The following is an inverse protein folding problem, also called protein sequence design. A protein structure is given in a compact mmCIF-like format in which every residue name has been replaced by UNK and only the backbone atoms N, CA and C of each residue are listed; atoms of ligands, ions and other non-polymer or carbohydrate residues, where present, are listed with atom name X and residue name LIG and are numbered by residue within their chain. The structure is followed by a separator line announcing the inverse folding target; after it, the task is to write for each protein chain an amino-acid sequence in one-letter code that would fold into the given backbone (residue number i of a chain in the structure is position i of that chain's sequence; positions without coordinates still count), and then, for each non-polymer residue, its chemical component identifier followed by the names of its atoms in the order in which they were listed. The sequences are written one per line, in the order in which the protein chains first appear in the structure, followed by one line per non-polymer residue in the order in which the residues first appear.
data_IF_940386861501
#
_entry.id   IF_940386861501
#
_cell.length_a   1.000
_cell.length_b   1.000
_cell.length_c   1.000
_cell.angle_alpha   90.00
_cell.angle_beta   90.00
_cell.angle_gamma   90.00
#
_symmetry.space_group_name_H-M   'P 1'
#
loop_
_entity.id
_entity.type
_entity.pdbx_description
1 polymer ?
#
# COMPACT_ATOMS: atom_id res chain seq x y z
N UNK A 1 18.77 -15.41 14.27
CA UNK A 1 18.19 -16.04 13.01
C UNK A 1 18.36 -14.88 11.95
N UNK A 2 18.81 -15.35 10.59
CA UNK A 2 18.70 -13.88 9.70
C UNK A 2 17.37 -12.98 9.26
N UNK A 3 17.88 -12.14 9.13
CA UNK A 3 16.61 -11.46 8.64
C UNK A 3 15.62 -11.46 7.78
N UNK A 4 14.40 -12.34 8.16
CA UNK A 4 14.18 -13.23 6.98
C UNK A 4 12.78 -11.93 6.36
N UNK A 5 12.20 -12.13 4.82
CA UNK A 5 11.43 -10.35 4.49
C UNK A 5 10.11 -11.92 4.04
N UNK A 6 9.52 -11.50 4.71
CA UNK A 6 7.72 -12.29 4.60
C UNK A 6 7.63 -11.72 2.97
N UNK A 7 7.03 -12.68 2.17
CA UNK A 7 5.68 -12.25 1.26
C UNK A 7 4.48 -12.63 1.20
N UNK A 8 3.10 -12.05 1.13
CA UNK A 8 2.42 -12.61 1.12
C UNK A 8 1.59 -12.04 -0.45
N UNK A 9 0.66 -13.32 -0.16
CA UNK A 9 0.13 -13.14 -1.34
C UNK A 9 -1.54 -14.18 -1.65
N UNK A 10 -2.54 -13.19 -0.88
CA UNK A 10 -3.56 -14.08 -0.95
C UNK A 10 -3.87 -14.78 -2.18
N UNK A 11 -4.89 -16.05 -2.20
CA UNK A 11 -5.09 -16.35 -3.40
C UNK A 11 -6.34 -16.27 -3.82
N UNK A 12 -7.23 -15.24 -3.24
CA UNK A 12 -8.45 -14.65 -3.68
C UNK A 12 -8.23 -13.61 -4.26
N UNK A 13 -7.22 -12.88 -4.08
CA UNK A 13 -6.70 -11.41 -4.76
C UNK A 13 -6.76 -12.30 -6.53
N UNK A 14 -6.01 -13.36 -6.80
CA UNK A 14 -6.56 -13.04 -8.27
C UNK A 14 -7.61 -13.27 -8.80
N UNK A 15 -8.51 -13.73 -8.34
CA UNK A 15 -9.87 -14.09 -8.69
C UNK A 15 -10.68 -12.55 -8.28
N UNK A 16 -10.19 -11.44 -8.06
CA UNK A 16 -10.70 -10.35 -7.98
C UNK A 16 -10.94 -9.88 -9.87
N UNK A 17 -12.24 -9.59 -10.46
CA UNK A 17 -12.36 -9.68 -11.42
C UNK A 17 -12.71 -8.05 -11.83
N UNK A 18 -12.17 -7.16 -12.32
CA UNK A 18 -12.79 -5.68 -12.45
C UNK A 18 -13.13 -6.03 -14.05
N UNK A 19 -12.74 -7.03 -15.02
CA UNK A 19 -12.59 -6.92 -16.43
C UNK A 19 -11.27 -6.37 -17.02
N UNK A 20 -10.65 -7.55 -18.36
CA UNK A 20 -9.91 -7.01 -19.23
C UNK A 20 -9.42 -5.36 -19.32
N UNK A 21 -10.10 -4.93 -19.47
CA UNK A 21 -10.23 -3.27 -19.90
C UNK A 21 -9.68 -2.22 -19.22
N UNK A 22 -10.13 -2.90 -17.96
CA UNK A 22 -10.04 -1.90 -16.72
C UNK A 22 -8.54 -1.78 -16.16
N UNK A 23 -8.19 -0.82 -15.92
CA UNK A 23 -6.54 -0.54 -15.20
C UNK A 23 -5.65 -1.81 -14.07
N UNK A 24 -6.94 -1.83 -13.09
CA UNK A 24 -7.04 -2.56 -12.31
C UNK A 24 -7.06 -3.94 -12.46
N UNK A 25 -6.86 -4.35 -13.43
CA UNK A 25 -7.34 -5.84 -14.06
C UNK A 25 -6.70 -7.16 -13.38
N UNK A 26 -6.73 -8.15 -13.34
CA UNK A 26 -6.21 -9.48 -12.86
C UNK A 26 -4.88 -10.12 -13.57
N UNK A 27 -3.97 -9.10 -14.35
CA UNK A 27 -3.35 -9.25 -15.39
C UNK A 27 -2.24 -8.82 -14.49
N UNK A 28 -2.13 -7.96 -13.91
CA UNK A 28 -1.19 -7.19 -13.00
C UNK A 28 -0.90 -7.88 -11.78
N UNK A 29 -1.41 -8.56 -10.64
CA UNK A 29 -1.01 -9.70 -9.90
C UNK A 29 -0.01 -10.94 -10.63
N UNK A 30 -0.66 -11.30 -11.83
CA UNK A 30 -0.10 -12.38 -12.73
C UNK A 30 1.36 -12.12 -13.04
N UNK A 31 1.57 -10.92 -13.76
CA UNK A 31 3.01 -9.83 -14.17
C UNK A 31 3.98 -10.40 -12.89
N UNK A 32 3.49 -9.94 -11.38
CA UNK A 32 4.48 -9.64 -10.65
C UNK A 32 4.67 -11.12 -10.13
N UNK A 33 3.56 -12.15 -9.79
CA UNK A 33 3.52 -13.11 -9.41
C UNK A 33 4.63 -14.24 -10.13
N UNK A 34 4.55 -13.89 -11.91
CA UNK A 34 5.71 -14.28 -12.39
C UNK A 34 6.87 -13.81 -12.52
N UNK A 35 7.47 -12.71 -12.33
CA UNK A 35 8.33 -11.97 -12.12
C UNK A 35 9.53 -11.91 -10.92
N UNK A 36 8.64 -12.24 -9.82
CA UNK A 36 8.74 -12.46 -8.66
C UNK A 36 9.31 -13.75 -8.85
N UNK A 37 8.38 -15.00 -9.44
CA UNK A 37 8.82 -15.94 -9.50
C UNK A 37 10.00 -16.78 -10.16
N UNK A 38 10.32 -16.00 -10.91
CA UNK A 38 11.50 -16.22 -11.78
C UNK A 38 12.57 -15.72 -10.90
N UNK A 39 13.09 -14.93 -9.96
CA UNK A 39 14.07 -14.69 -9.28
C UNK A 39 14.30 -15.39 -7.76
N UNK A 40 13.54 -16.66 -8.19
CA UNK A 40 13.46 -17.76 -6.59
C UNK A 40 14.46 -18.26 -6.50
N UNK A 41 15.61 -17.99 -7.04
CA UNK A 41 17.17 -18.23 -6.65
C UNK A 41 17.72 -17.56 -5.82
N UNK A 42 17.74 -16.22 -6.35
CA UNK A 42 18.11 -15.25 -5.58
C UNK A 42 17.93 -14.59 -4.31
N UNK A 43 16.44 -14.81 -4.17
CA UNK A 43 15.47 -14.73 -2.64
C UNK A 43 15.28 -15.85 -1.96
N UNK A 44 16.03 -16.87 -2.45
CA UNK A 44 15.88 -18.47 -1.52
C UNK A 44 17.34 -18.05 -0.53
N UNK A 45 16.64 -18.28 0.89
CA UNK A 45 16.91 -18.26 2.15
C UNK A 45 16.88 -16.52 2.53
N UNK A 46 15.92 -15.77 1.98
CA UNK A 46 16.24 -14.15 2.40
C UNK A 46 14.44 -13.60 2.23
N UNK A 47 14.06 -14.39 1.73
CA UNK A 47 12.69 -14.12 0.98
C UNK A 47 11.55 -15.55 1.51
N UNK A 48 10.37 -15.50 2.28
CA UNK A 48 9.70 -16.66 2.90
C UNK A 48 8.27 -16.24 2.32
N UNK A 49 7.32 -17.20 1.55
CA UNK A 49 6.18 -16.91 1.22
C UNK A 49 5.22 -17.35 2.18
N UNK A 50 4.55 -16.43 3.22
CA UNK A 50 4.43 -16.40 4.02
C UNK A 50 2.80 -16.90 3.87
N UNK A 51 1.72 -17.41 4.90
CA UNK A 51 0.51 -17.64 5.40
C UNK A 51 -0.44 -16.44 4.92
N UNK A 52 -0.88 -16.17 3.51
CA UNK A 52 -2.03 -15.05 4.09
C UNK A 52 -2.95 -15.34 5.12
N UNK A 53 -3.73 -14.26 5.79
CA UNK A 53 -4.92 -13.78 6.77
C UNK A 53 -6.14 -13.79 6.04
N UNK A 54 -7.47 -13.69 6.06
CA UNK A 54 -8.69 -13.22 6.07
C UNK A 54 -8.63 -12.07 7.10
N UNK A 55 -9.05 -10.73 6.86
CA UNK A 55 -10.17 -9.82 8.05
C UNK A 55 -11.38 -10.14 8.12
N UNK A 56 -11.55 -9.95 9.28
CA UNK A 56 -12.79 -9.87 9.76
C UNK A 56 -13.64 -8.44 10.03
N UNK A 57 -15.40 -8.76 10.35
CA UNK A 57 -15.55 -7.29 10.02
C UNK A 57 -15.15 -6.56 11.33
N UNK A 58 -14.53 -6.95 12.49
CA UNK A 58 -14.40 -5.88 13.48
C UNK A 58 -13.19 -5.40 13.32
N UNK A 59 -12.38 -5.81 12.32
CA UNK A 59 -11.05 -5.29 11.81
C UNK A 59 -11.41 -3.96 11.10
N UNK A 60 -12.14 -4.53 9.90
CA UNK A 60 -12.81 -3.53 8.67
C UNK A 60 -13.32 -2.32 9.61
N UNK A 61 -14.34 -2.53 10.70
CA UNK A 61 -15.11 -1.72 11.67
C UNK A 61 -13.98 -0.86 12.59
N UNK A 62 -12.33 -1.40 12.28
CA UNK A 62 -11.55 -0.45 13.09
C UNK A 62 -11.41 1.24 12.32
N UNK A 63 -11.85 1.29 10.77
CA UNK A 63 -11.49 2.39 10.05
C UNK A 63 -12.99 3.09 9.10
N UNK A 64 -13.80 1.54 8.86
CA UNK A 64 -14.89 2.00 7.86
C UNK A 64 -16.35 1.71 8.59
N UNK A 65 -17.51 2.59 8.18
CA UNK A 65 -18.23 2.81 8.60
C UNK A 65 -18.73 1.55 8.40
N UNK A 66 -20.11 0.93 9.65
CA UNK A 66 -20.71 -0.28 9.26
C UNK A 66 -21.51 0.26 7.58
N UNK A 67 -21.90 1.21 7.32
CA UNK A 67 -22.53 1.45 6.34
C UNK A 67 -21.80 1.32 5.12
N UNK A 68 -20.76 1.18 5.27
CA UNK A 68 -19.61 1.46 4.09
C UNK A 68 -19.53 -0.18 3.83
N UNK A 69 -19.15 -0.77 5.30
CA UNK A 69 -19.03 -2.44 4.33
C UNK A 69 -19.87 -3.00 3.96
N UNK A 70 -21.59 -2.19 4.84
CA UNK A 70 -22.45 -3.03 4.31
C UNK A 70 -22.81 -3.20 2.89
N UNK A 71 -22.71 -1.83 2.34
CA UNK A 71 -22.58 -1.35 0.78
C UNK A 71 -21.83 -2.12 0.12
N UNK A 72 -20.40 -2.23 0.39
CA UNK A 72 -19.98 -3.04 -0.51
C UNK A 72 -20.31 -4.54 -0.28
N UNK A 73 -20.50 -5.06 1.07
CA UNK A 73 -20.98 -6.61 0.67
C UNK A 73 -22.00 -6.49 -0.22
N UNK A 74 -23.14 -5.60 -0.39
CA UNK A 74 -24.61 -5.90 -0.78
C UNK A 74 -23.99 -5.74 -2.41
N UNK A 75 -23.00 -5.00 -2.60
CA UNK A 75 -22.77 -4.96 -4.36
C UNK A 75 -21.46 -6.20 -4.35
N UNK A 76 -20.87 -6.80 -3.44
CA UNK A 76 -20.21 -8.02 -4.25
C UNK A 76 -21.39 -9.30 -4.17
N UNK A 77 -21.94 -9.11 -3.10
CA UNK A 77 -23.43 -10.39 -3.29
C UNK A 77 -24.26 -10.39 -4.30
N UNK A 78 -24.17 -9.03 -4.98
CA UNK A 78 -25.25 -8.74 -6.52
C UNK A 78 -24.30 -9.41 -7.22
N UNK A 79 -22.82 -8.83 -7.25
CA UNK A 79 -22.33 -9.81 -8.49
C UNK A 79 -21.91 -11.03 -8.15
N UNK A 80 -22.01 -11.70 -7.83
CA UNK A 80 -21.57 -13.23 -6.82
C UNK A 80 -23.48 -13.50 -8.04
N UNK A 81 -24.41 -13.21 -7.06
CA UNK A 81 -25.56 -14.00 -7.74
C UNK A 81 -25.80 -13.44 -9.31
N UNK A 82 -25.50 -11.92 -10.10
CA UNK A 82 -25.43 -11.95 -11.08
C UNK A 82 -24.68 -13.30 -12.57
N UNK A 83 -23.73 -13.10 -11.47
CA UNK A 83 -22.30 -14.19 -12.03
C UNK A 83 -21.61 -12.92 -12.94
N UNK A 84 -21.76 -11.08 -12.45
CA UNK A 84 -21.37 -10.09 -13.66
C UNK A 84 -20.58 -9.68 -12.76
N UNK A 85 -19.33 -8.39 -13.72
CA UNK A 85 -19.25 -7.28 -12.78
C UNK A 85 -20.33 -6.41 -12.62
N UNK A 86 -20.31 -6.00 -11.63
CA UNK A 86 -21.21 -4.60 -11.28
C UNK A 86 -20.11 -3.47 -10.91
N UNK A 87 -20.45 -2.62 -10.67
CA UNK A 87 -20.56 -1.00 -10.26
C UNK A 87 -20.50 -0.52 -8.64
N UNK A 88 -19.14 -0.70 -8.25
CA UNK A 88 -19.56 -0.41 -6.61
C UNK A 88 -19.44 1.27 -6.58
N UNK A 89 -18.80 1.40 -7.24
CA UNK A 89 -18.58 3.49 -7.41
C UNK A 89 -18.22 3.87 -8.68
N UNK A 90 -17.75 5.30 -9.32
CA UNK A 90 -18.11 5.97 -10.24
C UNK A 90 -16.85 5.34 -11.33
N UNK A 91 -15.94 4.69 -10.30
CA UNK A 91 -14.49 4.18 -11.43
C UNK A 91 -14.16 2.48 -10.46
N UNK A 92 -15.10 2.37 -9.73
CA UNK A 92 -14.62 1.20 -8.44
C UNK A 92 -15.61 -0.25 -9.10
N UNK A 93 -15.34 -1.18 -9.96
CA UNK A 93 -16.15 -2.38 -9.99
C UNK A 93 -15.45 -3.67 -8.98
N UNK A 94 -16.66 -4.71 -9.20
CA UNK A 94 -16.73 -5.56 -8.22
C UNK A 94 -17.27 -6.78 -9.51
N UNK A 95 -16.55 -7.96 -9.06
CA UNK A 95 -17.01 -9.57 -9.16
C UNK A 95 -17.51 -10.33 -8.12
N UNK A 96 -18.23 -11.43 -8.48
CA UNK A 96 -17.96 -12.19 -7.75
C UNK A 96 -17.20 -12.81 -6.53
N UNK A 97 -16.00 -12.92 -6.34
CA UNK A 97 -14.76 -12.91 -5.60
C UNK A 97 -14.15 -11.57 -4.90
N UNK A 98 -14.93 -10.66 -5.30
CA UNK A 98 -14.37 -9.39 -4.44
C UNK A 98 -14.42 -9.21 -3.38
N UNK A 99 -15.47 -9.51 -2.24
CA UNK A 99 -15.61 -9.85 -1.10
C UNK A 99 -14.51 -10.91 -0.47
N UNK A 100 -14.55 -11.86 -1.06
CA UNK A 100 -13.30 -12.75 -0.39
C UNK A 100 -11.83 -11.73 -0.85
N UNK A 101 -11.41 -11.60 -2.19
CA UNK A 101 -10.41 -10.74 -2.52
C UNK A 101 -9.88 -9.26 -1.42
N UNK A 102 -11.47 -8.90 -1.38
CA UNK A 102 -11.27 -7.49 -0.28
C UNK A 102 -10.46 -8.06 1.43
N UNK A 103 -11.29 -8.93 1.77
CA UNK A 103 -11.33 -9.61 3.21
C UNK A 103 -9.56 -10.09 3.24
N UNK A 104 -9.26 -10.70 2.30
CA UNK A 104 -8.04 -11.10 2.22
C UNK A 104 -6.81 -10.67 1.90
N UNK A 105 -7.29 -9.07 1.19
CA UNK A 105 -6.16 -8.15 1.37
C UNK A 105 -6.06 -7.46 2.32
N UNK A 106 -6.66 -6.99 3.02
CA UNK A 106 -6.66 -6.59 4.20
C UNK A 106 -6.11 -7.47 5.17
N UNK A 107 -6.18 -8.77 5.14
CA UNK A 107 -5.92 -9.83 6.10
C UNK A 107 -4.64 -10.11 6.25
N UNK A 108 -4.34 -9.83 4.95
CA UNK A 108 -2.91 -10.28 4.51
C UNK A 108 -1.93 -9.12 4.94
N UNK A 109 -2.43 -7.64 4.92
CA UNK A 109 -1.66 -6.25 5.50
C UNK A 109 -1.65 -6.87 7.28
N UNK A 110 -2.78 -7.00 7.58
CA UNK A 110 -3.01 -6.81 9.10
C UNK A 110 -1.80 -8.41 9.64
N UNK A 111 -1.66 -9.47 9.07
CA UNK A 111 -1.04 -10.70 9.11
C UNK A 111 0.42 -10.35 9.60
N UNK A 112 0.68 -9.84 8.08
CA UNK A 112 2.58 -9.16 7.86
C UNK A 112 2.43 -8.06 9.26
N UNK A 113 1.63 -7.54 9.42
CA UNK A 113 2.06 -6.09 10.48
C UNK A 113 2.10 -6.81 12.04
N UNK A 114 1.17 -7.79 12.45
CA UNK A 114 1.22 -9.21 13.62
C UNK A 114 2.74 -9.45 13.11
N UNK A 115 2.87 -9.81 12.71
CA UNK A 115 4.29 -11.26 12.63
C UNK A 115 5.28 -10.01 12.71
N UNK A 116 5.37 -9.09 11.78
CA UNK A 116 6.58 -8.09 11.90
C UNK A 116 6.93 -7.73 13.15
N UNK A 117 5.57 -6.95 13.88
CA UNK A 117 5.51 -6.09 15.14
C UNK A 117 6.00 -7.17 16.64
N UNK A 118 5.43 -8.94 16.25
CA UNK A 118 5.86 -9.89 17.04
C UNK A 118 7.40 -10.56 17.13
N UNK A 119 8.37 -9.97 15.63
CA UNK A 119 9.47 -10.33 15.67
C UNK A 119 9.89 -11.79 15.19
N UNK A 120 8.40 -11.75 14.24
CA UNK A 120 8.77 -13.86 13.56
C UNK A 120 9.27 -13.22 12.16
N UNK A 121 9.10 -12.35 11.78
CA UNK A 121 9.93 -11.66 10.75
C UNK A 121 10.48 -10.45 10.58
N UNK A 122 11.20 -10.08 9.76
CA UNK A 122 11.64 -8.73 9.89
C UNK A 122 10.93 -7.42 9.18
N UNK A 123 10.34 -7.73 7.85
CA UNK A 123 9.68 -7.09 7.81
C UNK A 123 9.07 -7.73 6.12
N UNK A 124 8.26 -7.57 5.48
CA UNK A 124 7.05 -7.77 4.90
C UNK A 124 6.98 -6.95 3.32
N UNK A 125 6.53 -7.73 2.35
CA UNK A 125 5.65 -7.21 1.22
C UNK A 125 4.72 -7.86 1.14
N UNK A 126 3.51 -6.75 0.67
CA UNK A 126 1.79 -7.86 0.59
C UNK A 126 1.46 -7.48 -0.60
N UNK A 127 1.49 -8.67 -1.53
CA UNK A 127 0.62 -8.12 -2.63
C UNK A 127 -0.79 -8.00 -2.67
N UNK A 128 -1.01 -7.06 -1.96
CA UNK A 128 -2.49 -6.33 -1.55
C UNK A 128 -3.06 -6.44 -2.92
N UNK A 129 -4.36 -6.55 -3.18
CA UNK A 129 -5.72 -6.61 -4.34
C UNK A 129 -6.56 -7.28 -4.09
N UNK A 130 -7.93 -6.15 -3.75
CA UNK A 130 -7.90 -4.88 -4.21
C UNK A 130 -6.66 -3.32 -3.54
N UNK A 131 -6.81 -2.48 -3.96
CA UNK A 131 -5.87 -1.41 -3.25
C UNK A 131 -6.75 -1.08 -2.45
N UNK A 132 -6.09 -0.05 -1.96
CA UNK A 132 -6.59 0.50 -0.47
C UNK A 132 -6.71 1.90 -0.15
N UNK A 133 -5.67 2.86 -0.28
CA UNK A 133 -5.38 4.17 -0.01
C UNK A 133 -6.46 5.23 -0.25
N UNK A 134 -7.12 4.90 -1.18
CA UNK A 134 -8.21 6.15 -1.72
C UNK A 134 -9.79 5.53 -1.13
N UNK A 135 -9.88 4.38 -0.09
CA UNK A 135 -10.40 3.93 0.38
C UNK A 135 -11.11 5.09 1.56
N UNK A 136 -12.20 5.97 1.74
CA UNK A 136 -12.30 6.66 3.25
C UNK A 136 -12.93 5.79 4.67
N UNK A 137 -13.11 6.34 5.34
CA UNK A 137 -13.91 6.04 6.28
C UNK A 137 -15.14 5.16 6.04
N UNK A 138 -15.86 5.89 4.55
CA UNK A 138 -17.58 5.64 4.73
C UNK A 138 -18.07 5.70 3.38
N UNK A 139 -17.01 5.70 2.58
CA UNK A 139 -16.88 5.51 1.09
C UNK A 139 -15.60 4.61 0.28
N UNK A 140 -16.03 3.96 -0.67
CA UNK A 140 -14.87 3.25 -1.64
C UNK A 140 -15.00 4.05 -3.36
N UNK A 141 -13.56 4.58 -3.25
CA UNK A 141 -12.72 5.30 -4.39
C UNK A 141 -12.09 4.35 -4.75
N UNK A 142 -11.54 4.97 -6.58
CA UNK A 142 -10.13 4.96 -6.94
C UNK A 142 -9.50 3.55 -6.98
N UNK A 143 -10.48 2.32 -7.40
CA UNK A 143 -10.43 0.70 -6.89
C UNK A 143 -10.07 0.37 -5.97
N UNK A 144 -10.46 1.12 -4.25
CA UNK A 144 -10.32 1.08 -3.39
C UNK A 144 -11.31 0.48 -2.45
N UNK A 145 -12.05 -0.73 -2.22
CA UNK A 145 -12.81 -1.33 -1.58
C UNK A 145 -12.32 -0.62 0.04
N UNK A 146 -11.38 -0.90 0.52
CA UNK A 146 -11.20 -0.75 1.90
C UNK A 146 -10.02 -0.54 2.20
N UNK A 147 -9.29 0.40 2.93
CA UNK A 147 -7.94 0.72 3.40
C UNK A 147 -7.34 -0.33 4.34
N UNK A 148 -6.38 -0.87 3.50
CA UNK A 148 -5.60 -1.89 4.03
C UNK A 148 -4.27 -1.57 4.80
N UNK A 149 -3.62 -0.19 4.93
CA UNK A 149 -3.17 0.27 5.66
C UNK A 149 -3.03 1.36 6.91
N UNK A 150 -4.25 1.68 6.73
CA UNK A 150 -4.91 2.33 8.12
C UNK A 150 -6.00 1.22 8.54
N UNK A 151 -6.49 0.35 7.88
CA UNK A 151 -6.74 -0.76 8.84
C UNK A 151 -5.72 -1.90 9.75
N UNK A 152 -4.90 -1.76 9.18
CA UNK A 152 -3.67 -2.68 9.65
C UNK A 152 -2.99 -1.73 10.81
N UNK A 153 -2.62 -0.31 10.75
CA UNK A 153 -2.81 0.67 11.34
C UNK A 153 -3.53 0.76 12.66
N UNK A 154 -4.81 0.39 12.65
CA UNK A 154 -5.49 0.98 13.59
C UNK A 154 -5.78 -0.66 14.41
N UNK A 155 -5.60 -1.45 14.18
CA UNK A 155 -5.10 -2.81 14.52
C UNK A 155 -4.20 -2.90 15.44
N UNK A 156 -3.03 -2.69 14.67
CA UNK A 156 -1.68 -2.33 15.35
C UNK A 156 -1.59 -1.74 16.99
N UNK A 157 -2.25 -0.79 16.68
CA UNK A 157 -2.88 0.07 18.03
C UNK A 157 -3.86 -0.63 19.27
N UNK A 158 -4.93 -1.08 18.53
CA UNK A 158 -5.71 -2.06 19.23
C UNK A 158 -5.19 -3.01 20.10
N UNK A 159 -4.31 -3.55 19.24
CA UNK A 159 -3.22 -4.62 19.49
C UNK A 159 -2.33 -4.41 20.92
N UNK A 160 -1.97 -3.35 20.94
CA UNK A 160 -1.00 -2.41 21.73
C UNK A 160 0.48 -3.29 21.29
N UNK A 161 0.70 -3.49 19.51
CA UNK A 161 1.85 -3.79 18.68
C UNK A 161 2.36 -2.99 19.32
N UNK A 162 1.99 -1.77 18.45
CA UNK A 162 2.45 0.27 17.52
C UNK A 162 1.40 1.05 18.21
N UNK A 163 2.31 2.58 18.77
CA UNK A 163 1.19 2.80 19.04
C UNK A 163 1.42 4.42 17.80
N UNK A 164 2.35 4.59 18.08
CA UNK A 164 3.26 5.57 16.85
C UNK A 164 3.41 5.17 15.41
N UNK A 165 2.55 5.80 14.12
CA UNK A 165 2.92 4.64 13.14
C UNK A 165 2.90 5.91 11.99
N UNK A 166 4.35 4.82 11.32
CA UNK A 166 4.34 6.19 9.98
C UNK A 166 3.66 5.36 8.78
N UNK A 167 2.65 6.36 8.30
CA UNK A 167 2.65 5.81 6.85
C UNK A 167 3.20 6.74 5.71
N UNK A 168 4.01 5.67 4.83
CA UNK A 168 4.10 6.67 3.91
C UNK A 168 3.92 6.05 2.58
N UNK A 169 3.36 6.85 1.36
CA UNK A 169 2.69 6.61 0.54
C UNK A 169 3.27 7.67 -0.73
N UNK A 170 4.18 6.76 -1.17
CA UNK A 170 4.25 7.03 -2.99
C UNK A 170 3.80 6.40 -4.04
N UNK A 171 2.86 5.77 -3.82
CA UNK A 171 1.65 5.98 -4.94
C UNK A 171 1.63 7.46 -6.23
N UNK A 172 1.37 7.04 -7.05
CA UNK A 172 1.68 8.57 -8.02
C UNK A 172 0.27 9.07 -7.64
N UNK A 173 -0.95 8.69 -6.78
CA UNK A 173 -1.99 8.89 -6.73
C UNK A 173 -2.20 9.22 -5.37
N UNK A 174 -2.76 10.90 -4.62
CA UNK A 174 -3.03 11.19 -3.55
C UNK A 174 -3.81 10.37 -2.96
N UNK A 175 -3.20 9.56 -1.61
CA UNK A 175 -3.45 8.34 -0.67
C UNK A 175 -4.78 9.30 0.10
N UNK A 176 -6.02 9.49 -0.51
CA UNK A 176 -6.87 10.41 0.31
C UNK A 176 -7.63 9.80 1.07
N UNK A 177 -8.15 8.50 1.56
CA UNK A 177 -8.57 7.72 1.96
C UNK A 177 -7.72 7.92 3.00
N UNK A 178 -6.11 7.62 3.48
CA UNK A 178 -5.45 7.83 4.17
C UNK A 178 -5.60 8.41 4.71
N UNK A 179 -5.23 9.92 4.37
CA UNK A 179 -5.60 11.07 4.88
C UNK A 179 -6.26 11.39 6.12
N UNK A 180 -7.38 11.26 5.39
CA UNK A 180 -9.37 11.87 5.65
C UNK A 180 -9.00 10.53 6.86
N UNK A 181 -8.94 9.16 7.17
CA UNK A 181 -9.21 8.66 8.38
C UNK A 181 -8.37 8.80 9.27
N UNK A 182 -6.84 9.64 9.37
CA UNK A 182 -6.13 10.27 10.30
C UNK A 182 -5.71 11.97 10.60
N UNK A 183 -6.85 12.34 9.62
CA UNK A 183 -6.90 13.81 9.58
C UNK A 183 -6.42 14.64 11.07
N UNK A 184 -7.13 14.09 11.73
CA UNK A 184 -6.94 14.41 13.30
C UNK A 184 -6.89 14.01 14.63
N UNK A 185 -6.03 12.86 14.48
CA UNK A 185 -5.39 12.12 14.85
C UNK A 185 -3.34 12.25 14.27
N UNK A 186 -2.86 12.15 16.27
CA UNK A 186 -1.43 12.72 16.80
C UNK A 186 -0.83 11.41 16.73
N UNK A 187 -1.16 10.21 16.17
CA UNK A 187 -0.89 8.80 16.58
C UNK A 187 -0.06 8.39 15.59
N UNK A 188 -0.71 8.69 14.31
CA UNK A 188 -0.24 8.74 12.77
C UNK A 188 0.42 9.86 12.42
N UNK A 189 1.31 9.78 11.75
CA UNK A 189 1.89 10.38 10.48
C UNK A 189 1.78 9.98 9.35
N UNK A 190 1.47 10.68 8.42
CA UNK A 190 0.71 10.56 6.97
C UNK A 190 1.47 11.19 6.21
N UNK A 191 2.43 10.71 5.12
CA UNK A 191 2.63 11.11 3.85
C UNK A 191 2.40 10.33 2.36
N UNK A 192 1.97 11.63 1.73
CA UNK A 192 1.79 11.29 0.31
C UNK A 192 3.06 11.92 -0.80
N UNK A 193 3.71 11.41 -1.52
CA UNK A 193 4.37 12.33 -2.38
C UNK A 193 3.81 11.39 -4.15
N UNK A 194 3.15 12.84 -4.49
CA UNK A 194 1.94 12.26 -5.31
C UNK A 194 1.98 13.10 -6.80
N UNK A 195 1.34 13.01 -7.56
CA UNK A 195 0.93 13.88 -8.52
C UNK A 195 -0.21 14.69 -8.13
N UNK A 196 0.54 16.15 -8.66
CA UNK A 196 -0.38 17.32 -8.14
C UNK A 196 -1.55 17.48 -9.75
N UNK A 197 -2.56 18.29 -9.42
CA UNK A 197 -3.78 17.91 -9.78
C UNK A 197 -4.07 17.04 -11.00
N UNK A 198 -4.07 16.05 -9.98
CA UNK A 198 -4.44 14.75 -10.32
C UNK A 198 -5.14 13.67 -9.32
N UNK A 199 -5.89 12.43 -9.57
CA UNK A 199 -6.62 11.85 -8.98
C UNK A 199 -6.27 11.99 -7.56
N UNK A 200 -7.62 12.50 -7.12
CA UNK A 200 -8.54 12.45 -7.32
C UNK A 200 -8.97 14.45 -7.21
N UNK A 201 -8.01 15.09 -6.94
CA UNK A 201 -7.91 16.40 -7.14
C UNK A 201 -7.96 17.08 -5.85
N UNK A 202 -7.02 16.23 -4.93
CA UNK A 202 -7.02 16.32 -3.11
C UNK A 202 -5.36 16.73 -2.84
N UNK A 203 -4.82 16.81 -2.00
CA UNK A 203 -3.63 16.50 -1.49
C UNK A 203 -2.82 17.94 -1.59
N UNK A 204 -3.37 18.64 -1.48
CA UNK A 204 -2.71 20.84 -1.68
C UNK A 204 -1.62 20.11 -0.41
N UNK A 205 -0.59 20.67 -0.49
CA UNK A 205 0.47 20.93 0.41
C UNK A 205 0.59 21.27 1.75
N UNK A 206 -0.68 22.46 1.58
CA UNK A 206 -1.09 22.83 2.96
C UNK A 206 -2.08 22.19 3.71
N UNK A 207 -2.73 21.39 3.02
CA UNK A 207 -3.72 20.14 4.25
C UNK A 207 -2.30 19.43 4.58
N UNK A 208 -2.58 20.03 6.16
CA UNK A 208 -1.55 19.47 7.09
C UNK A 208 -1.99 18.85 8.29
N UNK A 209 -3.33 18.35 8.24
CA UNK A 209 -3.80 18.05 9.25
C UNK A 209 -5.03 18.89 9.99
N UNK A 210 -5.85 18.52 11.07
CA UNK A 210 -6.51 19.48 12.01
C UNK A 210 -6.75 19.00 13.31
N UNK A 211 -6.68 19.60 14.06
CA UNK A 211 -7.06 19.30 15.88
C UNK A 211 -5.94 18.61 16.16
N UNK A 212 -5.90 17.31 17.10
CA UNK A 212 -4.69 16.90 17.29
C UNK A 212 -3.76 16.54 16.62
N UNK A 213 -4.16 16.09 15.62
CA UNK A 213 -3.72 15.94 13.82
C UNK A 213 -2.64 16.62 13.08
N UNK A 214 -2.77 18.31 13.53
CA UNK A 214 -2.31 19.11 13.03
C UNK A 214 -0.73 19.40 12.84
N UNK A 215 0.07 19.15 11.72
CA UNK A 215 1.27 18.69 11.36
C UNK A 215 1.61 17.22 11.24
N UNK A 216 0.56 16.47 11.26
CA UNK A 216 0.88 15.08 11.21
C UNK A 216 0.40 14.39 9.24
N UNK A 217 0.08 15.36 9.06
CA UNK A 217 -0.08 15.44 7.46
C UNK A 217 1.32 15.64 6.51
N UNK A 218 1.45 15.38 5.76
CA UNK A 218 2.54 15.92 4.59
C UNK A 218 2.45 15.41 3.27
N UNK A 219 1.93 16.21 2.65
CA UNK A 219 1.35 16.19 1.20
C UNK A 219 2.69 16.99 0.32
N UNK A 220 3.11 16.03 -0.67
CA UNK A 220 4.07 16.09 -1.67
C UNK A 220 3.59 16.79 -3.18
N UNK A 221 3.00 17.30 -3.44
CA UNK A 221 2.74 17.93 -4.78
C UNK A 221 3.55 17.66 -5.60
N UNK A 222 4.05 16.57 -6.51
CA UNK A 222 4.93 16.88 -7.81
C UNK A 222 4.42 17.09 -9.11
N UNK A 223 4.69 17.77 -9.84
CA UNK A 223 4.61 17.49 -11.18
C UNK A 223 4.96 16.59 -12.34
N UNK A 224 3.89 16.74 -13.13
CA UNK A 224 3.88 15.29 -14.32
C UNK A 224 5.45 15.32 -14.97
N UNK A 225 5.85 14.45 -15.02
CA UNK A 225 7.10 14.35 -15.78
C UNK A 225 8.45 14.34 -14.90
N UNK A 226 8.35 14.56 -13.27
CA UNK A 226 9.33 14.35 -12.49
C UNK A 226 10.15 13.24 -12.88
N UNK A 227 11.32 14.13 -12.87
CA UNK A 227 12.36 12.42 -13.26
C UNK A 227 13.08 12.06 -11.66
N UNK A 228 13.62 10.97 -11.74
CA UNK A 228 13.53 10.33 -11.01
C UNK A 228 15.09 10.99 -9.96
N UNK A 229 16.13 11.78 -10.08
CA UNK A 229 16.57 12.45 -9.18
C UNK A 229 16.17 13.71 -8.86
N UNK A 230 15.12 14.56 -9.13
CA UNK A 230 14.69 15.53 -8.40
C UNK A 230 13.29 14.54 -7.36
N UNK A 231 12.96 13.01 -7.26
CA UNK A 231 12.12 12.95 -6.91
C UNK A 231 12.98 11.94 -5.70
N UNK A 232 14.35 11.76 -6.09
CA UNK A 232 15.15 11.15 -5.03
C UNK A 232 15.03 12.26 -3.97
N UNK A 233 15.69 13.32 -4.14
CA UNK A 233 15.73 14.36 -3.64
C UNK A 233 14.81 14.84 -2.92
N UNK A 234 13.67 14.86 -2.66
CA UNK A 234 12.27 15.59 -2.98
C UNK A 234 12.28 14.15 -1.63
N UNK A 235 12.40 12.88 -1.50
CA UNK A 235 11.75 12.24 -1.00
C UNK A 235 12.82 11.86 0.42
N UNK A 236 14.01 12.01 -0.15
CA UNK A 236 14.94 12.27 1.22
C UNK A 236 15.15 13.18 2.33
N UNK A 237 14.33 14.64 1.63
CA UNK A 237 14.13 15.81 2.56
C UNK A 237 12.90 15.53 3.20
N UNK A 238 12.36 15.26 2.30
CA UNK A 238 11.19 14.09 3.32
C UNK A 238 11.39 13.15 4.13
N UNK A 239 11.92 12.33 3.87
CA UNK A 239 11.97 11.35 4.96
C UNK A 239 12.64 12.16 6.55
N UNK A 240 13.82 13.36 5.58
CA UNK A 240 14.62 14.17 7.19
C UNK A 240 13.97 14.59 7.54
N UNK A 241 13.00 14.91 7.32
CA UNK A 241 11.39 16.64 7.72
C UNK A 241 10.63 15.16 8.88
N UNK A 242 10.58 14.12 8.42
CA UNK A 242 9.35 13.11 9.02
C UNK A 242 10.09 12.75 10.11
N UNK A 243 11.73 12.45 9.98
CA UNK A 243 12.51 12.44 11.41
C UNK A 243 12.47 12.67 12.08
N UNK A 244 12.83 14.17 11.79
CA UNK A 244 12.77 15.47 12.90
C UNK A 244 11.88 15.60 13.94
N UNK A 245 10.18 15.27 13.14
CA UNK A 245 8.54 15.36 13.70
C UNK A 245 8.06 14.53 14.38
N UNK A 246 8.72 13.33 13.98
CA UNK A 246 8.03 11.91 14.37
C UNK A 246 9.10 10.38 14.65
N UNK A 247 8.80 9.67 15.44
CA UNK A 247 9.56 9.08 16.47
C UNK A 247 8.71 7.88 16.17
N UNK A 248 8.13 7.02 14.62
CA UNK A 248 7.54 5.67 14.96
C UNK A 248 7.31 4.62 15.40
N UNK A 249 6.87 3.95 16.12
CA UNK A 249 6.86 2.37 16.38
C UNK A 249 6.81 1.38 15.30
N UNK A 250 6.57 1.68 14.14
CA UNK A 250 6.06 0.85 12.71
C UNK A 250 5.86 1.56 11.62
N UNK A 251 6.37 1.37 10.59
CA UNK A 251 6.37 2.13 9.19
C UNK A 251 5.39 1.11 8.40
N UNK A 252 4.31 1.76 7.97
CA UNK A 252 3.78 1.16 6.77
C UNK A 252 3.84 1.80 5.78
N UNK A 253 4.28 1.18 4.36
CA UNK A 253 4.17 1.90 3.31
C UNK A 253 3.27 1.71 1.88
N UNK A 254 2.03 2.51 1.67
CA UNK A 254 1.78 2.21 0.31
C UNK A 254 2.25 2.13 -0.82
N UNK A 255 2.37 1.07 -1.23
CA UNK A 255 3.73 0.92 -2.01
C UNK A 255 2.96 0.46 -3.53
N UNK A 256 2.24 1.89 -4.24
CA UNK A 256 2.29 1.72 -5.79
C UNK A 256 3.56 2.25 -6.57
N UNK A 257 3.02 1.15 -8.05
CA UNK A 257 4.07 1.33 -8.71
C UNK A 257 3.51 2.22 -10.00
N UNK A 258 2.76 2.67 -10.05
CA UNK A 258 2.25 3.62 -11.50
C UNK A 258 3.39 5.17 -11.18
N UNK A 259 4.52 5.24 -9.93
CA UNK A 259 5.40 6.10 -10.17
C UNK A 259 6.15 5.92 -11.36
N UNK A 260 6.08 5.21 -12.25
CA UNK A 260 7.17 4.26 -12.96
C UNK A 260 6.88 4.70 -14.35
N UNK A 261 7.85 5.21 -14.88
CA UNK A 261 8.04 5.61 -16.43
C UNK A 261 7.22 4.66 -17.17
N UNK A 262 6.14 5.46 -17.43
CA UNK A 262 5.09 4.66 -19.00
C UNK A 262 4.08 3.79 -18.43
N UNK A 263 4.17 4.15 -16.88
CA UNK A 263 2.52 3.47 -16.48
C UNK A 263 1.46 4.74 -16.94
N UNK A 264 0.33 3.65 -17.63
CA UNK A 264 -1.08 4.46 -18.15
C UNK A 264 -1.62 5.74 -17.20
N UNK A 265 -1.46 5.58 -16.09
CA UNK A 265 -2.10 6.12 -15.04
C UNK A 265 -1.11 7.18 -14.08
N UNK A 266 0.05 7.30 -14.51
CA UNK A 266 1.08 7.87 -13.72
C UNK A 266 1.82 8.33 -15.17
N UNK A 267 2.61 9.97 -14.78
CA UNK A 267 3.49 10.81 -15.40
C UNK A 267 4.98 10.80 -14.64
N UNK A 268 5.04 10.29 -13.38
CA UNK A 268 6.12 10.41 -13.34
C UNK A 268 7.46 9.54 -13.68
N UNK A 269 8.69 9.43 -14.30
CA UNK A 269 9.65 8.62 -14.83
C UNK A 269 10.98 8.14 -13.82
N UNK A 270 10.75 7.28 -12.78
CA UNK A 270 10.78 6.61 -12.09
C UNK A 270 11.45 5.09 -12.64
N UNK A 271 12.01 4.61 -12.42
CA UNK A 271 12.58 3.70 -12.80
C UNK A 271 12.69 2.66 -11.11
N UNK A 272 12.07 0.88 -12.04
CA UNK A 272 12.53 -0.04 -10.61
C UNK A 272 13.70 0.11 -9.72
N UNK A 273 15.11 0.81 -9.92
CA UNK A 273 16.11 0.73 -9.05
C UNK A 273 15.85 2.43 -8.47
N UNK A 274 15.12 2.86 -8.73
CA UNK A 274 14.53 4.05 -7.93
C UNK A 274 13.91 3.85 -6.77
N UNK A 275 12.89 2.63 -6.84
CA UNK A 275 12.07 1.68 -5.92
C UNK A 275 12.66 1.35 -4.94
N UNK A 276 14.33 0.31 -5.33
CA UNK A 276 14.99 -0.23 -4.54
C UNK A 276 15.39 0.79 -3.89
N UNK A 277 16.32 1.48 -4.14
CA UNK A 277 16.81 2.78 -3.59
C UNK A 277 16.13 3.50 -2.32
N UNK A 278 15.22 4.00 -3.02
CA UNK A 278 13.65 4.47 -1.55
C UNK A 278 13.76 3.62 -0.76
N UNK A 279 13.39 2.45 -0.74
CA UNK A 279 13.14 1.42 0.11
C UNK A 279 13.89 1.17 0.85
N UNK A 280 15.40 0.90 0.46
CA UNK A 280 16.16 1.03 1.23
C UNK A 280 16.19 2.42 2.09
N UNK A 281 16.12 3.75 2.20
CA UNK A 281 15.98 4.55 2.59
C UNK A 281 15.36 4.48 3.95
N UNK A 282 14.15 4.08 3.17
CA UNK A 282 12.78 3.59 4.31
C UNK A 282 13.56 2.47 5.32
N UNK A 283 14.31 1.60 4.72
CA UNK A 283 14.28 0.38 5.87
C UNK A 283 15.81 1.03 6.46
N UNK A 284 16.12 1.74 6.15
CA UNK A 284 17.40 2.53 7.14
C UNK A 284 16.67 3.29 8.10
N UNK A 285 15.97 4.18 7.86
CA UNK A 285 15.04 4.62 9.06
C UNK A 285 14.34 3.82 9.79
N UNK A 286 13.65 3.19 8.98
CA UNK A 286 12.96 2.30 10.45
C UNK A 286 13.84 1.52 11.25
N UNK A 287 15.17 1.19 11.01
CA UNK A 287 16.38 0.23 11.41
C UNK A 287 16.66 1.58 12.69
N UNK A 288 16.82 2.71 12.38
CA UNK A 288 17.52 3.56 13.38
C UNK A 288 15.94 4.08 14.57
N UNK A 289 14.68 3.94 14.08
CA UNK A 289 13.81 4.55 14.52
C UNK A 289 12.84 3.33 15.54
N UNK A 290 12.36 2.22 14.08
CA UNK A 290 11.72 1.29 14.87
C UNK A 290 12.09 -0.04 15.19
N UNK A 291 13.18 -0.25 15.04
CA UNK A 291 13.87 -1.63 15.19
C UNK A 291 13.83 -2.41 13.85
N UNK A 292 13.27 -1.62 12.72
CA UNK A 292 13.30 -2.09 11.31
C UNK A 292 12.23 -2.69 11.31
N UNK A 293 11.25 -2.51 12.01
CA UNK A 293 9.67 -2.86 11.47
C UNK A 293 8.63 -2.04 10.43
N UNK A 294 9.06 -2.83 9.27
CA UNK A 294 8.26 -2.48 7.92
C UNK A 294 7.69 -3.42 7.22
N UNK A 295 6.31 -2.56 7.02
CA UNK A 295 5.63 -3.24 5.86
C UNK A 295 5.56 -2.47 4.63
N UNK A 296 5.64 -3.05 3.53
CA UNK A 296 5.03 -2.45 2.50
C UNK A 296 3.82 -3.08 1.67
N UNK A 297 3.15 -2.60 1.34
CA UNK A 297 1.35 -2.83 0.61
C UNK A 297 1.40 -2.06 -0.47
N UNK A 298 1.17 -3.10 -1.14
CA UNK A 298 0.49 -3.45 -3.11
C UNK A 298 -0.40 -2.03 -3.48
N UNK A 299 -0.61 -1.46 -3.75
CA UNK A 299 -1.35 -0.04 -4.33
C UNK A 299 -1.69 -0.32 -5.66
N UNK A 300 -1.22 1.04 -6.35
CA UNK A 300 -1.00 1.18 -7.97
C UNK A 300 -0.26 0.73 -8.69
N UNK A 301 -0.40 1.33 -9.99
CA UNK A 301 0.97 0.68 -10.98
C UNK A 301 0.38 -0.94 -11.57
N UNK A 302 -0.19 0.54 -13.18
CA UNK A 302 -0.92 -0.23 -14.19
C UNK A 302 -0.57 -0.83 -15.43
N UNK A 303 0.95 -0.74 -15.60
CA UNK A 303 1.67 -1.60 -16.58
C UNK A 303 2.06 -2.39 -15.69
N UNK A 304 1.77 -3.99 -16.18
CA UNK A 304 2.03 -4.94 -15.34
C UNK A 304 3.45 -5.78 -15.42
N UNK A 305 4.32 -5.19 -16.53
CA UNK A 305 5.73 -5.44 -16.97
C UNK A 305 6.67 -4.70 -15.92
N UNK A 306 6.21 -3.32 -15.71
CA UNK A 306 6.90 -2.59 -15.11
C UNK A 306 6.76 -2.25 -13.53
N UNK A 307 5.40 -3.03 -13.21
CA UNK A 307 4.73 -3.38 -11.91
C UNK A 307 5.45 -4.54 -11.45
N UNK A 308 5.39 -5.95 -12.20
CA UNK A 308 6.46 -6.67 -11.34
C UNK A 308 7.64 -6.44 -11.16
N UNK A 309 8.36 -5.76 -12.33
CA UNK A 309 9.92 -5.14 -11.95
C UNK A 309 9.88 -4.33 -10.73
N UNK A 310 9.01 -3.35 -10.13
CA UNK A 310 9.01 -2.71 -9.14
C UNK A 310 9.01 -3.45 -7.78
N UNK A 311 8.01 -4.01 -8.32
CA UNK A 311 7.73 -5.30 -6.98
C UNK A 311 9.16 -6.10 -6.43
N UNK A 312 9.30 -6.57 -7.27
CA UNK A 312 10.90 -7.50 -7.15
C UNK A 312 11.79 -6.34 -6.94
N UNK A 313 12.37 -5.09 -7.02
CA UNK A 313 12.92 -4.08 -6.53
C UNK A 313 12.75 -3.81 -5.51
N UNK A 314 11.51 -3.35 -4.98
CA UNK A 314 11.29 -3.44 -3.14
C UNK A 314 11.08 -4.67 -2.43
N UNK A 315 11.20 -5.62 -2.94
CA UNK A 315 11.34 -7.40 -2.29
C UNK A 315 12.93 -7.42 -1.96
N UNK A 316 13.35 -7.13 -2.84
CA UNK A 316 15.15 -7.34 -2.97
C UNK A 316 15.26 -6.30 -1.71
N UNK A 317 14.94 -5.08 -1.82
CA UNK A 317 15.43 -4.11 -1.20
C UNK A 317 15.49 -4.29 0.19
N UNK A 318 13.84 -4.67 0.89
CA UNK A 318 13.88 -5.01 2.45
C UNK A 318 14.27 -6.26 2.71
N UNK A 319 14.98 -7.35 1.68
CA UNK A 319 15.87 -8.70 2.00
C UNK A 319 17.26 -8.48 1.58
N UNK A 320 17.54 -7.32 2.02
CA UNK A 320 19.00 -6.22 1.68
C UNK A 320 19.86 -7.37 0.89
N UNK A 321 19.22 -7.31 -0.45
CA UNK A 321 19.79 -8.05 -1.72
C UNK A 321 20.05 -6.66 -2.87
N UNK A 322 20.46 -6.48 -3.50
CA UNK A 322 20.79 -5.78 -4.76
C UNK A 322 20.20 -5.76 -5.95
N UNK A 323 20.19 -4.94 -6.86
CA UNK A 323 18.85 -4.39 -7.81
C UNK A 323 19.19 -5.40 -8.72
N UNK A 324 18.47 -6.09 -9.54
CA UNK A 324 18.51 -6.70 -10.62
C UNK A 324 19.00 -6.10 -11.77
N UNK A 325 20.28 -6.38 -12.29
CA UNK A 325 21.46 -5.70 -13.41
C UNK A 325 20.59 -6.51 -14.44
#
# INVERSE_FOLDING_TARGET
MGSMTGFYLHPASSLHDTGWGHPEHQGRLRALASTVGKDLLTLYGHVEQMKSGDASLEDLGLVHTSAHINSVRAVCDRAKESGRIESLAADTNVSASSWEAALGSVGSTIEAARAVAEGEISNAFVAARPPGHHATPDGPMGFCLFNNVAVAARWLQAMNLAERILILDWDVHHGNGTQDTFYEDDSVFFVSLHQSSHYPGSGAADETGAGLGLGRTLNVPLSEGTIAETYKDVFAETLASVADRFDPDFVLVSSGFDCLAGDPLGGFLLEPEDLHWMTRRVTEYASASCNGRIVAVLEGGYDPKRLGAGTLAVIRALADLEVQG
#
